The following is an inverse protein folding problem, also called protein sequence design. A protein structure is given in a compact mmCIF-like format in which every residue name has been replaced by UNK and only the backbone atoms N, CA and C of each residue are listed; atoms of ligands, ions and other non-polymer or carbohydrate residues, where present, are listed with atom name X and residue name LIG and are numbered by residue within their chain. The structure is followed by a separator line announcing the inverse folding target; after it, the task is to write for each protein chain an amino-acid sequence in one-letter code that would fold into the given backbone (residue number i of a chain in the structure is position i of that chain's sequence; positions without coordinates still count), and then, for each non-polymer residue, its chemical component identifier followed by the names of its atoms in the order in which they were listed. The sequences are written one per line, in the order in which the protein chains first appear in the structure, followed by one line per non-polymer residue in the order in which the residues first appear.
data_IF_124710498655
#
_entry.id   IF_124710498655
#
_cell.length_a   1.000
_cell.length_b   1.000
_cell.length_c   1.000
_cell.angle_alpha   90.00
_cell.angle_beta   90.00
_cell.angle_gamma   90.00
#
_symmetry.space_group_name_H-M   'P 1'
#
loop_
_entity.id
_entity.type
_entity.pdbx_description
1 polymer ?
#
# COMPACT_ATOMS: atom_id res chain seq x y z
N UNK A 1 -25.33 16.34 -9.56
CA UNK A 1 -23.86 16.91 -10.18
C UNK A 1 -23.21 15.50 -9.97
N UNK A 2 -22.81 15.04 -10.81
CA UNK A 2 -21.92 13.81 -11.08
C UNK A 2 -20.59 14.35 -10.39
N UNK A 3 -20.42 13.43 -8.88
CA UNK A 3 -18.84 14.02 -8.57
C UNK A 3 -17.53 14.23 -9.65
N UNK A 4 -16.85 15.01 -9.57
CA UNK A 4 -15.82 15.22 -10.01
C UNK A 4 -14.54 14.07 -10.48
N UNK A 5 -14.75 13.50 -10.73
CA UNK A 5 -13.61 12.52 -10.75
C UNK A 5 -12.15 13.04 -10.36
N UNK A 6 -11.96 12.28 -9.54
CA UNK A 6 -10.50 12.96 -8.25
C UNK A 6 -9.46 13.44 -9.48
N UNK A 7 -8.75 14.34 -9.25
CA UNK A 7 -7.68 14.84 -10.31
C UNK A 7 -6.52 14.68 -9.86
N UNK A 8 -6.17 13.66 -8.87
CA UNK A 8 -4.64 13.26 -8.35
C UNK A 8 -4.87 11.56 -8.75
N UNK A 9 -3.76 10.92 -9.24
CA UNK A 9 -3.35 9.55 -9.70
C UNK A 9 -2.26 9.62 -8.87
N UNK A 10 -2.09 8.59 -8.01
CA UNK A 10 -0.90 8.03 -7.19
C UNK A 10 -0.12 7.53 -8.11
N UNK A 11 1.37 7.71 -7.62
CA UNK A 11 2.31 7.26 -8.98
C UNK A 11 2.75 7.98 -9.79
N UNK A 12 2.33 10.05 -9.35
CA UNK A 12 3.26 10.35 -10.52
C UNK A 12 3.45 12.05 -9.84
N UNK A 13 4.16 12.73 -9.39
CA UNK A 13 5.77 12.19 -10.25
C UNK A 13 6.06 10.64 -9.18
N UNK A 14 6.95 10.19 -10.22
CA UNK A 14 7.91 9.06 -9.43
C UNK A 14 9.42 8.89 -9.15
N UNK A 15 9.82 8.93 -8.22
CA UNK A 15 11.07 9.46 -8.06
C UNK A 15 11.73 7.23 -7.10
N UNK A 16 12.59 7.56 -8.07
CA UNK A 16 13.16 6.20 -8.08
C UNK A 16 14.70 6.63 -7.29
N UNK A 17 14.94 5.34 -6.17
CA UNK A 17 16.01 5.85 -5.03
C UNK A 17 16.78 4.28 -5.56
N UNK A 18 17.81 4.01 -5.44
CA UNK A 18 18.78 2.79 -5.36
C UNK A 18 18.67 2.54 -3.98
N UNK A 19 19.06 3.07 -2.83
CA UNK A 19 19.36 2.37 -1.07
C UNK A 19 18.72 3.88 -0.67
N UNK A 20 17.53 3.34 0.75
CA UNK A 20 17.45 4.25 1.10
C UNK A 20 16.99 3.73 2.65
N UNK A 21 16.74 4.38 3.55
CA UNK A 21 16.34 3.76 4.83
C UNK A 21 15.63 3.50 4.92
N UNK A 22 14.29 4.36 4.69
CA UNK A 22 12.27 3.95 4.61
C UNK A 22 11.72 5.24 3.83
N UNK A 23 11.46 4.53 2.85
CA UNK A 23 10.30 5.00 1.71
C UNK A 23 9.31 6.13 2.54
N UNK A 24 8.83 5.59 3.67
CA UNK A 24 7.57 6.23 4.49
C UNK A 24 8.65 7.28 5.09
N UNK A 25 9.54 7.00 5.47
CA UNK A 25 10.68 8.10 6.08
C UNK A 25 10.69 9.05 5.59
N UNK A 26 11.43 9.06 4.69
CA UNK A 26 11.17 9.87 2.89
C UNK A 26 10.10 10.56 2.84
N UNK A 27 9.23 10.30 2.49
CA UNK A 27 7.88 10.62 2.04
C UNK A 27 7.64 11.47 3.09
N UNK A 28 7.56 11.08 4.80
CA UNK A 28 7.51 11.66 5.47
C UNK A 28 8.05 13.17 5.76
N UNK A 29 9.60 12.93 5.24
CA UNK A 29 10.38 14.33 5.67
C UNK A 29 9.90 15.16 4.60
N UNK A 30 9.78 15.10 3.01
CA UNK A 30 9.11 15.16 2.00
C UNK A 30 8.03 16.66 2.77
N UNK A 31 6.94 15.88 3.02
CA UNK A 31 5.84 16.76 3.68
C UNK A 31 5.99 17.81 4.45
N UNK A 32 7.32 17.61 5.16
CA UNK A 32 7.33 18.22 7.23
C UNK A 32 7.98 19.18 6.08
N UNK A 33 9.22 18.89 5.19
CA UNK A 33 10.34 20.17 4.50
C UNK A 33 9.11 21.21 3.83
N UNK A 34 8.00 20.65 3.50
CA UNK A 34 6.92 21.29 2.68
C UNK A 34 7.05 21.48 0.73
N UNK A 35 7.82 19.98 0.46
CA UNK A 35 8.74 19.40 -0.66
C UNK A 35 7.64 18.44 -1.75
N UNK A 36 6.42 17.91 -0.83
CA UNK A 36 5.86 16.89 -0.80
C UNK A 36 4.63 17.89 -2.03
N UNK A 37 4.75 16.87 -3.37
CA UNK A 37 3.31 16.75 -4.64
C UNK A 37 2.72 16.03 -4.21
N UNK A 38 1.23 15.83 -3.62
CA UNK A 38 0.40 14.90 -3.66
C UNK A 38 0.23 13.98 -5.06
N UNK A 39 -0.11 12.74 -4.90
CA UNK A 39 0.56 11.81 -5.99
C UNK A 39 1.71 11.20 -6.43
N UNK A 40 2.80 11.66 -5.34
CA UNK A 40 3.91 11.51 -5.38
C UNK A 40 4.21 9.93 -5.25
N UNK A 41 5.10 9.29 -5.94
CA UNK A 41 5.52 8.14 -5.51
C UNK A 41 6.45 8.13 -5.38
N UNK A 42 7.50 7.62 -4.05
CA UNK A 42 8.74 7.48 -3.92
C UNK A 42 8.96 5.86 -3.48
N UNK A 43 9.76 4.94 -4.47
CA UNK A 43 10.23 3.92 -4.82
C UNK A 43 11.66 3.48 -4.84
N UNK A 44 12.48 2.30 -3.58
CA UNK A 44 12.86 2.25 -3.53
C UNK A 44 13.48 0.76 -4.26
N UNK A 45 15.00 0.27 -4.60
CA UNK A 45 15.40 -1.14 -4.87
C UNK A 45 15.67 -1.88 -3.85
N UNK A 46 16.20 -0.99 -2.50
CA UNK A 46 16.61 -1.45 -1.01
C UNK A 46 16.40 -0.38 0.18
N UNK A 47 15.50 -1.07 1.18
CA UNK A 47 15.53 -0.40 2.71
C UNK A 47 16.53 -0.76 2.86
N UNK A 48 17.23 -0.11 3.83
CA UNK A 48 17.98 -0.69 4.80
C UNK A 48 17.19 -0.52 6.65
N UNK A 49 16.37 0.18 6.66
CA UNK A 49 15.09 -0.19 7.52
C UNK A 49 14.11 0.11 7.55
N UNK A 50 13.12 -0.81 6.67
CA UNK A 50 11.86 -1.41 6.19
C UNK A 50 11.21 -1.02 7.72
N UNK A 51 9.79 -0.08 7.25
CA UNK A 51 9.06 -0.24 8.28
C UNK A 51 7.99 -1.58 7.70
N UNK A 52 7.46 -1.87 9.22
CA UNK A 52 5.78 -2.12 9.36
C UNK A 52 5.34 -1.76 10.34
N UNK A 53 4.11 -1.94 10.75
CA UNK A 53 3.26 -1.89 11.86
C UNK A 53 4.05 -2.06 13.47
N UNK A 54 3.67 -1.24 14.28
CA UNK A 54 4.34 -1.44 15.88
C UNK A 54 5.94 -1.86 15.86
N UNK A 55 6.39 -1.25 15.30
CA UNK A 55 7.96 -0.96 15.13
C UNK A 55 8.91 -2.70 14.46
N UNK A 56 7.67 -3.38 13.37
CA UNK A 56 8.17 -4.88 12.94
C UNK A 56 9.01 -4.22 11.73
N UNK A 57 10.02 -5.06 11.42
CA UNK A 57 10.72 -4.64 9.87
C UNK A 57 10.10 -5.38 8.46
N UNK A 58 10.15 -4.48 7.77
CA UNK A 58 10.17 -5.22 6.81
C UNK A 58 11.52 -5.23 5.98
N UNK A 59 11.93 -6.82 5.83
CA UNK A 59 13.22 -7.14 5.24
C UNK A 59 12.73 -7.37 4.03
N UNK A 60 13.30 -7.41 2.75
CA UNK A 60 13.84 -7.06 1.21
C UNK A 60 14.75 -7.85 0.79
N UNK A 61 14.83 -8.18 -0.52
CA UNK A 61 16.23 -8.49 -1.24
C UNK A 61 16.39 -7.52 -2.20
N UNK A 62 17.24 -7.19 -2.33
CA UNK A 62 17.58 -5.62 -3.15
C UNK A 62 17.03 -5.55 -4.68
N UNK A 63 15.94 -4.78 -4.85
CA UNK A 63 15.21 -4.60 -6.52
C UNK A 63 14.25 -6.41 -6.84
N UNK A 64 13.93 -7.06 -5.69
CA UNK A 64 12.97 -8.34 -5.84
C UNK A 64 11.42 -8.19 -6.06
N UNK A 65 11.59 -6.91 -5.16
CA UNK A 65 10.09 -6.57 -4.80
C UNK A 65 9.54 -5.03 -4.86
N UNK A 66 8.39 -4.65 -4.89
CA UNK A 66 7.75 -3.45 -4.70
C UNK A 66 8.20 -2.72 -3.35
N UNK A 67 8.96 -2.13 -3.09
CA UNK A 67 9.10 -1.23 -1.90
C UNK A 67 8.60 0.62 -2.37
N UNK A 68 7.59 0.95 -1.92
CA UNK A 68 7.32 2.31 -2.25
C UNK A 68 6.30 3.01 -1.02
N UNK A 69 6.15 3.78 -1.27
CA UNK A 69 5.59 5.37 -0.31
C UNK A 69 4.97 6.01 -1.39
N UNK A 70 3.69 6.36 -1.21
CA UNK A 70 3.22 7.44 -2.19
C UNK A 70 2.29 8.49 -1.13
N UNK A 71 2.41 9.36 -1.48
CA UNK A 71 1.68 10.66 -0.44
C UNK A 71 0.72 11.03 -1.29
N UNK A 72 -0.50 11.79 -0.67
CA UNK A 72 -1.82 12.16 -0.83
C UNK A 72 -1.83 13.28 0.67
N UNK A 73 -2.19 14.27 -0.59
CA UNK A 73 -3.02 15.59 0.34
C UNK A 73 -4.59 15.79 0.33
N UNK A 74 -5.12 15.47 1.04
CA UNK A 74 -6.51 15.07 1.45
C UNK A 74 -7.34 15.93 1.10
N UNK A 75 -7.09 17.03 1.12
CA UNK A 75 -7.52 18.92 0.29
C UNK A 75 -7.91 18.52 -1.23
N UNK A 76 -6.94 17.82 -1.86
CA UNK A 76 -6.83 17.69 -3.24
C UNK A 76 -7.54 16.27 -3.55
N UNK A 77 -8.25 15.77 -2.83
CA UNK A 77 -8.77 14.43 -3.22
C UNK A 77 -9.95 14.84 -3.45
N UNK A 78 -10.89 15.72 -2.75
CA UNK A 78 -12.10 16.19 -2.59
C UNK A 78 -12.12 17.41 -2.03
N UNK A 79 -11.95 18.49 -2.69
CA UNK A 79 -11.88 20.24 -2.28
C UNK A 79 -12.77 20.62 -1.94
N UNK A 80 -13.80 20.11 -1.40
CA UNK A 80 -15.41 19.86 -0.82
C UNK A 80 -15.39 19.20 0.14
N UNK A 81 -14.70 18.25 0.82
CA UNK A 81 -14.95 17.56 1.73
C UNK A 81 -13.64 17.67 2.69
N UNK A 82 -14.43 18.05 3.96
CA UNK A 82 -13.43 18.24 5.23
C UNK A 82 -13.32 16.91 5.94
N UNK A 83 -11.50 15.97 5.62
CA UNK A 83 -11.46 15.04 5.84
C UNK A 83 -11.02 14.78 7.36
N UNK A 84 -11.35 14.29 8.11
CA UNK A 84 -11.65 14.06 9.74
C UNK A 84 -10.48 12.81 9.55
N UNK A 85 -10.32 12.20 10.96
CA UNK A 85 -9.88 11.03 11.61
C UNK A 85 -10.80 9.87 11.13
N UNK A 86 -11.98 9.99 11.25
CA UNK A 86 -13.14 8.64 10.69
C UNK A 86 -13.43 8.46 9.59
N UNK A 87 -12.36 9.33 8.75
CA UNK A 87 -12.50 8.91 7.40
C UNK A 87 -11.43 7.94 7.12
N UNK A 88 -10.31 7.92 7.91
CA UNK A 88 -9.56 6.33 8.07
C UNK A 88 -9.54 5.51 7.98
N UNK A 89 -10.31 4.76 8.20
CA UNK A 89 -11.25 3.40 8.21
C UNK A 89 -11.29 3.43 6.73
N UNK A 90 -12.61 3.60 6.39
CA UNK A 90 -12.85 3.39 4.60
C UNK A 90 -11.61 4.01 3.77
N UNK A 91 -10.99 4.90 3.86
CA UNK A 91 -10.04 5.23 3.43
C UNK A 91 -8.87 3.86 3.42
N UNK A 92 -8.65 3.20 4.44
CA UNK A 92 -7.34 1.99 4.56
C UNK A 92 -8.05 0.95 3.77
N UNK A 93 -9.39 0.51 4.08
CA UNK A 93 -10.28 -0.26 3.71
C UNK A 93 -10.01 -0.13 1.70
N UNK A 94 -9.98 0.99 1.22
CA UNK A 94 -9.67 1.36 0.23
C UNK A 94 -8.61 0.56 -0.48
N UNK A 95 -7.50 1.06 0.08
CA UNK A 95 -5.89 1.23 -0.28
C UNK A 95 -5.85 -0.66 0.01
N UNK A 96 -6.16 -1.47 1.01
CA UNK A 96 -6.07 -2.45 1.28
C UNK A 96 -6.77 -3.55 0.17
N UNK A 97 -8.12 -2.77 -0.37
CA UNK A 97 -8.57 -3.99 -1.59
C UNK A 97 -8.01 -3.42 -2.87
N UNK A 98 -7.23 -2.65 -2.84
CA UNK A 98 -6.18 -1.75 -4.01
C UNK A 98 -5.34 -2.63 -4.58
N UNK A 99 -4.47 -2.73 -3.45
CA UNK A 99 -3.45 -3.74 -3.30
C UNK A 99 -3.75 -5.23 -3.28
N UNK A 100 -4.88 -5.75 -2.78
CA UNK A 100 -5.19 -6.94 -3.10
C UNK A 100 -6.02 -7.47 -4.19
N UNK A 101 -6.52 -6.21 -5.03
CA UNK A 101 -6.91 -6.41 -6.43
C UNK A 101 -5.78 -6.82 -7.23
N UNK A 102 -4.65 -5.98 -7.14
CA UNK A 102 -3.42 -5.85 -7.79
C UNK A 102 -2.81 -7.02 -7.86
N UNK A 103 -2.99 -7.94 -6.81
CA UNK A 103 -2.01 -9.31 -6.14
C UNK A 103 -3.08 -10.38 -6.75
N UNK A 104 -3.97 -10.35 -6.40
CA UNK A 104 -5.44 -10.92 -6.92
C UNK A 104 -5.11 -10.92 -9.01
N UNK A 105 -5.12 -9.89 -9.48
CA UNK A 105 -5.17 -10.43 -10.52
C UNK A 105 -3.94 -10.86 -11.37
N UNK A 106 -2.80 -11.16 -10.72
CA UNK A 106 -1.43 -12.18 -11.25
C UNK A 106 -1.69 -13.26 -10.32
N UNK A 107 -2.06 -13.28 -9.07
CA UNK A 107 -1.96 -14.88 -8.11
C UNK A 107 -3.09 -15.37 -8.22
N UNK A 108 -4.48 -15.11 -8.67
CA UNK A 108 -5.75 -15.34 -8.37
C UNK A 108 -6.68 -15.30 -7.13
N UNK A 109 -7.63 -15.99 -7.14
CA UNK A 109 -8.87 -15.49 -5.95
C UNK A 109 -8.38 -15.24 -4.68
N UNK A 110 -7.61 -16.73 -4.48
CA UNK A 110 -6.53 -17.15 -3.34
C UNK A 110 -6.00 -16.04 -2.42
N UNK A 111 -6.00 -15.00 -3.15
CA UNK A 111 -5.75 -14.06 -2.61
C UNK A 111 -6.24 -12.87 -1.66
N UNK A 112 -6.19 -12.91 -0.13
CA UNK A 112 -7.18 -12.03 0.70
C UNK A 112 -6.47 -11.22 1.47
N UNK A 113 -7.24 -10.20 2.56
CA UNK A 113 -7.01 -9.34 3.65
C UNK A 113 -6.81 -9.70 4.49
N UNK A 114 -5.64 -10.44 5.34
CA UNK A 114 -5.40 -10.27 6.77
C UNK A 114 -5.64 -8.74 7.36
N UNK A 115 -6.33 -8.80 8.40
CA UNK A 115 -6.42 -7.26 9.35
C UNK A 115 -5.36 -6.99 9.87
N UNK A 116 -5.27 -5.65 9.66
CA UNK A 116 -5.99 -4.68 9.00
C UNK A 116 -5.04 -4.33 7.90
N UNK A 117 -4.17 -5.20 7.34
CA UNK A 117 -3.39 -4.19 6.96
C UNK A 117 -2.70 -5.28 5.46
N UNK A 118 -2.40 -6.81 6.13
CA UNK A 118 -1.46 -7.29 5.36
C UNK A 118 -2.30 -8.41 4.09
N UNK A 119 -1.65 -8.51 2.66
CA UNK A 119 -2.12 -8.88 1.81
C UNK A 119 -1.59 -10.50 2.00
N UNK A 120 -2.45 -11.71 1.38
CA UNK A 120 -2.05 -12.86 2.15
C UNK A 120 -2.17 -14.01 0.73
N UNK A 121 -1.56 -14.97 0.01
CA UNK A 121 -2.05 -16.01 -0.67
C UNK A 121 -2.45 -17.12 0.12
N UNK A 122 -3.39 -17.49 0.16
CA UNK A 122 -3.61 -18.87 1.06
C UNK A 122 -3.28 -18.81 2.41
N UNK A 123 -2.31 -19.23 3.19
CA UNK A 123 -2.41 -18.63 4.93
C UNK A 123 -0.53 -17.79 4.80
N UNK A 124 -0.78 -17.48 3.32
CA UNK A 124 1.41 -17.25 3.54
C UNK A 124 1.30 -15.71 2.70
N UNK A 125 2.11 -14.84 3.57
CA UNK A 125 2.12 -13.27 3.29
C UNK A 125 2.60 -12.66 2.30
N UNK A 126 2.25 -11.86 1.60
CA UNK A 126 1.91 -11.94 -0.29
C UNK A 126 2.92 -9.99 0.27
N UNK A 127 2.07 -9.27 1.05
CA UNK A 127 2.52 -7.81 1.11
C UNK A 127 1.99 -6.80 2.26
N UNK A 128 2.55 -5.90 2.75
CA UNK A 128 2.02 -5.20 3.86
C UNK A 128 1.69 -3.77 3.20
N UNK A 129 1.04 -3.50 4.40
CA UNK A 129 0.56 -1.82 4.22
C UNK A 129 0.77 -0.70 5.17
N UNK A 130 1.28 0.03 5.24
CA UNK A 130 1.72 0.59 6.14
C UNK A 130 1.44 2.51 6.08
N UNK A 131 0.28 2.83 6.74
CA UNK A 131 -0.37 4.00 6.77
C UNK A 131 -0.08 5.00 7.89
N UNK A 132 0.51 6.15 7.35
CA UNK A 132 0.84 7.24 8.30
C UNK A 132 0.06 8.20 7.89
N UNK A 133 -0.77 8.53 8.96
CA UNK A 133 -1.56 10.28 8.73
C UNK A 133 -0.98 11.57 9.34
N UNK A 134 -1.37 12.64 8.76
CA UNK A 134 -0.54 13.41 9.68
C UNK A 134 -2.28 14.69 9.72
N UNK A 135 -2.25 14.99 10.90
CA UNK A 135 -3.72 15.29 11.41
C UNK A 135 -3.16 16.53 12.12
N UNK A 136 -3.74 17.95 11.63
CA UNK A 136 -3.47 18.86 12.20
C UNK A 136 -5.44 19.51 13.10
N UNK A 137 -5.15 19.46 14.42
CA UNK A 137 -6.68 19.98 15.15
C UNK A 137 -7.31 18.74 14.86
N UNK A 138 -8.26 19.18 14.21
CA UNK A 138 -9.07 17.98 13.75
C UNK A 138 -9.50 17.18 12.26
N UNK A 139 -8.51 18.03 11.21
CA UNK A 139 -8.24 17.71 9.97
C UNK A 139 -7.54 16.90 9.51
N UNK A 140 -7.36 15.78 9.06
CA UNK A 140 -6.47 15.05 8.33
C UNK A 140 -5.92 15.56 7.08
N UNK A 141 -5.24 16.10 7.22
CA UNK A 141 -4.26 16.88 6.10
C UNK A 141 -3.56 16.09 4.90
N UNK A 142 -2.99 14.69 5.55
CA UNK A 142 -2.10 14.10 4.41
C UNK A 142 -1.76 12.70 5.07
N UNK A 143 -1.68 12.19 4.28
CA UNK A 143 -1.26 10.35 4.23
C UNK A 143 0.19 10.07 3.54
N UNK A 144 0.65 8.97 4.31
CA UNK A 144 2.31 8.65 4.03
C UNK A 144 1.20 6.80 3.37
N UNK A 145 1.14 6.45 1.93
CA UNK A 145 0.88 5.29 1.89
C UNK A 145 2.28 3.88 1.36
N UNK A 146 2.66 3.29 2.78
CA UNK A 146 4.01 2.84 2.35
C UNK A 146 3.26 1.18 1.96
N UNK A 147 3.78 0.67 0.93
CA UNK A 147 3.53 -0.53 0.36
C UNK A 147 5.01 -1.41 0.20
N UNK A 148 4.42 -2.41 0.81
CA UNK A 148 5.74 -3.74 0.38
C UNK A 148 4.76 -4.18 -0.08
N UNK A 149 5.42 -5.26 -1.21
CA UNK A 149 4.72 -6.44 -2.21
C UNK A 149 5.81 -7.23 -2.65
N UNK A 150 5.67 -8.93 -1.89
CA UNK A 150 6.92 -9.70 -2.72
C UNK A 150 6.40 -10.25 -3.74
N UNK A 151 8.00 -9.51 -4.69
CA UNK A 151 7.35 -9.92 -6.45
C UNK A 151 8.13 -11.05 -6.91
N UNK A 152 9.39 -11.11 -6.95
CA UNK A 152 10.47 -12.17 -7.04
C UNK A 152 11.39 -12.85 -6.28
N UNK A 153 11.42 -12.15 -4.71
CA UNK A 153 12.44 -12.91 -3.68
C UNK A 153 11.39 -14.17 -3.47
N UNK A 154 12.25 -15.26 -3.66
CA UNK A 154 12.35 -16.85 -3.10
C UNK A 154 12.71 -17.19 -1.96
N UNK A 155 14.40 -16.14 -1.66
CA UNK A 155 14.69 -16.40 -0.42
C UNK A 155 14.42 -15.50 0.81
N UNK A 156 13.73 -15.93 1.80
CA UNK A 156 13.27 -15.28 3.00
C UNK A 156 14.02 -15.64 4.45
N UNK A 157 14.75 -14.69 5.22
CA UNK A 157 15.20 -15.20 6.43
C UNK A 157 14.90 -16.40 7.14
N UNK A 158 15.57 -17.32 7.87
CA UNK A 158 14.82 -17.98 8.91
C UNK A 158 13.59 -17.99 9.80
N UNK A 159 13.99 -16.14 10.49
CA UNK A 159 13.13 -15.43 11.46
C UNK A 159 11.63 -15.25 10.89
N UNK A 160 11.82 -14.54 9.64
CA UNK A 160 10.51 -14.45 8.47
C UNK A 160 10.00 -15.58 8.51
N UNK A 161 10.66 -16.54 7.99
CA UNK A 161 9.75 -18.24 7.54
C UNK A 161 8.91 -18.63 9.16
N UNK A 162 9.82 -18.50 10.09
CA UNK A 162 9.26 -19.17 11.21
C UNK A 162 8.20 -18.23 12.07
N UNK A 163 8.22 -17.50 11.78
CA UNK A 163 7.07 -16.23 12.22
C UNK A 163 5.76 -16.70 11.95
N UNK A 164 4.70 -16.84 12.55
CA UNK A 164 3.23 -17.16 12.42
C UNK A 164 2.79 -15.74 11.75
N UNK A 165 3.29 -14.99 11.93
CA UNK A 165 2.86 -13.54 11.97
C UNK A 165 2.82 -12.99 10.33
N UNK A 166 4.08 -13.69 9.37
CA UNK A 166 4.63 -13.38 8.67
C UNK A 166 5.29 -14.56 7.10
N UNK A 167 5.01 -16.13 7.39
CA UNK A 167 5.39 -17.03 6.55
C UNK A 167 5.28 -16.64 5.31
N UNK A 168 6.04 -15.33 4.19
CA UNK A 168 6.32 -15.08 3.39
C UNK A 168 6.43 -15.66 2.24
N UNK A 169 5.27 -15.23 0.97
CA UNK A 169 5.51 -16.14 -0.22
C UNK A 169 5.62 -14.99 -1.37
N UNK A 170 5.74 -15.04 -2.55
CA UNK A 170 6.14 -13.98 -3.60
C UNK A 170 5.58 -14.58 -4.51
N UNK A 171 5.11 -13.69 -5.59
CA UNK A 171 4.47 -13.90 -7.00
C UNK A 171 4.68 -14.90 -7.48
N UNK A 172 6.43 -14.46 -7.87
CA UNK A 172 7.19 -15.29 -8.21
C UNK A 172 6.96 -17.00 -7.72
N UNK A 173 6.85 -17.58 -6.13
CA UNK A 173 6.86 -18.60 -5.88
C UNK A 173 5.12 -19.27 -6.43
N UNK A 174 4.19 -18.42 -6.31
CA UNK A 174 2.88 -18.55 -6.77
C UNK A 174 2.99 -19.21 -8.14
N UNK A 175 3.45 -18.18 -9.49
CA UNK A 175 3.06 -17.96 -10.56
C UNK A 175 4.46 -19.04 -11.62
N UNK A 176 5.78 -19.13 -10.42
CA UNK A 176 6.73 -19.50 -11.33
C UNK A 176 7.43 -18.65 -12.23
N UNK A 177 7.09 -17.96 -12.27
CA UNK A 177 7.72 -16.67 -13.08
C UNK A 177 7.74 -15.19 -12.67
N UNK A 178 9.09 -14.87 -13.38
CA UNK A 178 9.93 -13.71 -12.85
C UNK A 178 9.16 -12.49 -13.69
N UNK A 179 8.70 -11.52 -12.56
CA UNK A 179 8.39 -10.25 -13.18
C UNK A 179 8.98 -8.82 -12.63
N UNK A 180 8.69 -7.94 -14.14
CA UNK A 180 9.22 -6.61 -13.93
C UNK A 180 8.27 -5.86 -13.11
N UNK A 181 9.60 -5.65 -11.99
CA UNK A 181 9.44 -5.25 -10.51
C UNK A 181 8.56 -3.61 -10.61
N UNK A 182 9.26 -3.01 -12.00
CA UNK A 182 8.87 -1.68 -12.71
C UNK A 182 7.73 -1.48 -12.93
N UNK A 183 7.59 -2.40 -14.36
CA UNK A 183 5.58 -2.52 -14.50
C UNK A 183 4.76 -3.13 -13.57
N UNK A 184 5.35 -3.71 -12.49
CA UNK A 184 4.10 -4.37 -11.62
C UNK A 184 3.86 -3.57 -10.44
N UNK A 185 4.74 -2.11 -10.11
CA UNK A 185 4.69 -1.10 -9.21
C UNK A 185 3.67 -0.31 -10.09
N UNK A 186 3.87 -0.21 -11.57
CA UNK A 186 2.74 0.82 -12.36
C UNK A 186 1.18 0.03 -11.77
N UNK A 187 1.47 -1.31 -12.03
CA UNK A 187 -0.08 -1.83 -11.76
C UNK A 187 -0.92 -1.70 -10.54
N UNK A 188 0.07 -1.86 -9.37
CA UNK A 188 -0.21 -1.54 -8.12
C UNK A 188 -0.71 -0.10 -8.44
N UNK A 189 -0.17 0.55 -8.54
CA UNK A 189 -0.51 2.35 -8.72
C UNK A 189 -2.02 2.71 -9.66
N UNK A 190 -2.71 1.77 -10.69
CA UNK A 190 -3.25 1.47 -11.05
C UNK A 190 -4.88 1.01 -10.39
N UNK A 191 -3.96 0.30 -9.74
CA UNK A 191 -5.30 -0.94 -8.72
C UNK A 191 -5.73 0.15 -7.63
N UNK A 192 -4.62 0.85 -7.27
CA UNK A 192 -4.92 1.85 -5.82
C UNK A 192 -5.71 2.93 -6.27
N UNK A 193 -5.71 3.86 -7.09
CA UNK A 193 -6.37 4.66 -8.10
C UNK A 193 -8.12 4.08 -8.55
N UNK A 194 -8.00 2.86 -8.75
CA UNK A 194 -9.65 3.06 -9.18
C UNK A 194 -10.07 2.22 -7.43
N UNK A 195 -9.31 1.71 -6.66
CA UNK A 195 -9.94 1.45 -5.20
C UNK A 195 -10.31 2.94 -4.22
N UNK A 196 -9.50 4.08 -4.51
CA UNK A 196 -9.76 5.37 -4.15
C UNK A 196 -10.75 5.89 -5.00
N UNK A 197 -11.12 5.90 -6.06
CA UNK A 197 -12.04 6.13 -6.51
C UNK A 197 -13.25 5.48 -6.55
N UNK A 198 -13.58 4.26 -6.75
CA UNK A 198 -14.33 3.30 -6.16
C UNK A 198 -15.27 3.77 -4.69
N UNK A 199 -13.66 4.30 -3.59
CA UNK A 199 -14.81 4.29 -2.16
C UNK A 199 -15.22 6.07 -2.18
N UNK A 200 -14.63 6.77 -2.94
CA UNK A 200 -14.91 7.94 -2.95
C UNK A 200 -16.48 8.24 -3.96
N UNK A 201 -16.78 7.20 -4.59
CA UNK A 201 -17.89 7.17 -5.47
C UNK A 201 -19.46 6.00 -4.47
N UNK A 202 -18.57 5.59 -3.91
CA UNK A 202 -19.51 4.56 -3.25
C UNK A 202 -19.41 4.63 -1.74
N UNK A 203 -18.76 5.16 -1.14
CA UNK A 203 -18.54 5.88 0.25
C UNK A 203 -18.40 4.67 0.93
N UNK A 204 -17.96 5.25 2.86
CA UNK A 204 -17.24 4.23 3.56
C UNK A 204 -18.01 3.02 3.53
N UNK A 205 -19.43 3.11 4.29
CA UNK A 205 -20.14 1.55 4.18
C UNK A 205 -19.75 0.48 3.47
N UNK A 206 -19.95 0.78 2.04
CA UNK A 206 -19.85 -0.20 0.92
C UNK A 206 -18.09 -0.72 0.32
N UNK A 207 -17.47 0.38 1.00
CA UNK A 207 -15.90 -0.49 1.09
C UNK A 207 -15.71 -1.26 2.24
N UNK A 208 -15.97 -0.87 3.29
CA UNK A 208 -15.47 -1.53 4.82
C UNK A 208 -16.72 -3.12 4.34
N UNK A 209 -17.61 -3.19 3.77
CA UNK A 209 -18.10 -4.48 3.74
C UNK A 209 -17.79 -5.26 2.64
N UNK A 210 -17.14 -4.44 1.62
CA UNK A 210 -16.39 -5.51 0.30
C UNK A 210 -15.22 -5.69 0.93
N UNK A 211 -14.54 -4.98 2.06
CA UNK A 211 -13.36 -5.20 2.49
C UNK A 211 -13.26 -6.29 3.11
N UNK A 212 -14.25 -6.96 4.33
CA UNK A 212 -14.55 -7.89 5.02
C UNK A 212 -14.71 -8.72 4.58
N UNK A 213 -15.54 -8.74 3.27
CA UNK A 213 -15.92 -10.02 1.99
C UNK A 213 -14.26 -10.61 1.74
N UNK A 214 -13.26 -9.57 2.02
CA UNK A 214 -12.10 -10.64 0.91
C UNK A 214 -10.95 -10.75 2.44
N UNK A 215 -11.93 -10.53 4.10
CA UNK A 215 -10.91 -10.67 5.26
C UNK A 215 -10.90 -12.54 5.52
N UNK A 216 -9.34 -12.64 5.96
CA UNK A 216 -8.99 -13.71 6.52
C UNK A 216 -8.79 -13.81 8.31
N UNK A 217 -9.63 -14.63 9.24
CA UNK A 217 -8.82 -14.96 10.22
C UNK A 217 -7.81 -16.36 10.32
N UNK A 218 -6.72 -15.51 10.60
CA UNK A 218 -5.40 -16.78 10.76
C UNK A 218 -5.03 -17.01 12.15
N UNK A 219 -4.96 -18.61 12.80
CA UNK A 219 -5.20 -18.98 13.40
C UNK A 219 -3.59 -19.20 13.97
#
# INVERSE_FOLDING_TARGET
MSPATPNILLGAPLLELSTIDSTNIYAMAQIKAGLAKSGSCFRADYQTHGKGQHGRVWESSKGQNILCSYILELEKLDGLKKWTPADQIGFSAAIALGARAFFAAFAGSETKIKKPNDIYFSDRKAGGILIENLVRGQEWTWTVIGIGMNINQTEFSPEALNSVSSNPISLQEITNQSWDVKKMQQHLSDALNNAIHDWLMKGDEKCIELFETYCIEIK
#
